data_IF_900411492406
#
_entry.id   IF_900411492406
#
_cell.length_a   1.000
_cell.length_b   1.000
_cell.length_c   1.000
_cell.angle_alpha   90.00
_cell.angle_beta   90.00
_cell.angle_gamma   90.00
#
_symmetry.space_group_name_H-M   'P 1'
#
loop_
_entity.id
_entity.type
_entity.pdbx_description
1 polymer ?
#
# COMPACT_ATOMS: atom_id res chain seq x y z
N UNK A 1 -35.36 -65.61 79.77
CA UNK A 1 -34.83 -66.61 78.39
C UNK A 1 -35.68 -66.74 77.46
N UNK A 2 -37.18 -66.97 77.38
CA UNK A 2 -38.23 -67.43 75.99
C UNK A 2 -38.37 -65.96 75.19
N UNK A 3 -38.68 -65.21 76.06
CA UNK A 3 -38.85 -63.54 75.04
C UNK A 3 -37.52 -62.92 74.38
N UNK A 4 -36.41 -63.22 74.83
CA UNK A 4 -35.13 -63.04 74.05
C UNK A 4 -34.98 -64.05 72.81
N UNK A 5 -35.21 -65.39 72.93
CA UNK A 5 -35.55 -66.15 71.69
C UNK A 5 -36.11 -65.71 70.61
N UNK A 6 -37.06 -65.51 71.44
CA UNK A 6 -38.25 -64.82 69.90
C UNK A 6 -37.98 -63.51 69.30
N UNK A 7 -37.81 -62.72 69.89
CA UNK A 7 -36.91 -61.84 69.28
C UNK A 7 -35.40 -61.84 68.31
N UNK A 8 -35.00 -62.47 68.66
CA UNK A 8 -33.85 -63.04 67.96
C UNK A 8 -34.88 -63.95 66.68
N UNK A 9 -35.58 -64.90 67.01
CA UNK A 9 -36.12 -65.59 65.87
C UNK A 9 -36.71 -64.29 65.19
N UNK A 10 -37.94 -63.35 65.52
CA UNK A 10 -38.38 -62.53 64.79
C UNK A 10 -37.35 -61.48 63.67
N UNK A 11 -35.60 -60.77 64.43
CA UNK A 11 -35.40 -60.45 63.80
C UNK A 11 -34.29 -61.08 62.46
N UNK A 12 -34.02 -62.22 62.79
CA UNK A 12 -33.39 -63.52 61.46
C UNK A 12 -34.27 -63.06 60.82
N UNK A 13 -35.55 -63.86 60.84
CA UNK A 13 -36.79 -63.49 59.88
C UNK A 13 -37.00 -62.56 59.00
N UNK A 14 -36.98 -61.24 59.58
CA UNK A 14 -37.13 -59.93 59.00
C UNK A 14 -35.60 -59.97 58.31
N UNK A 15 -34.60 -59.88 58.91
CA UNK A 15 -33.50 -60.29 58.04
C UNK A 15 -33.07 -61.64 56.69
N UNK A 16 -34.09 -62.28 57.25
CA UNK A 16 -34.01 -62.98 55.75
C UNK A 16 -34.85 -62.49 54.85
N UNK A 17 -36.39 -61.98 55.24
CA UNK A 17 -37.24 -61.34 54.03
C UNK A 17 -36.23 -60.24 53.22
N UNK A 18 -35.92 -59.38 53.83
CA UNK A 18 -35.06 -58.45 53.58
C UNK A 18 -33.83 -58.72 52.55
N UNK A 19 -33.07 -59.58 52.78
CA UNK A 19 -32.38 -60.41 51.78
C UNK A 19 -32.80 -60.87 50.92
N UNK A 20 -33.96 -61.49 51.18
CA UNK A 20 -34.58 -62.48 49.74
C UNK A 20 -35.04 -61.19 49.10
N UNK A 21 -35.31 -60.67 49.09
CA UNK A 21 -36.52 -58.94 48.33
C UNK A 21 -35.25 -58.39 47.68
N UNK A 22 -33.83 -58.21 48.32
CA UNK A 22 -32.66 -57.66 47.94
C UNK A 22 -32.33 -58.23 46.70
N UNK A 23 -32.13 -59.56 46.90
CA UNK A 23 -31.12 -60.65 46.17
C UNK A 23 -32.49 -60.81 45.15
N UNK A 24 -33.84 -60.64 44.77
CA UNK A 24 -34.33 -60.62 43.58
C UNK A 24 -34.22 -59.32 42.71
N UNK A 25 -34.99 -58.23 43.56
CA UNK A 25 -34.31 -56.61 43.03
C UNK A 25 -32.96 -56.79 42.11
N UNK A 26 -32.31 -57.19 42.79
CA UNK A 26 -30.88 -57.81 42.43
C UNK A 26 -30.61 -57.92 40.63
N UNK A 27 -31.54 -59.05 40.73
CA UNK A 27 -31.24 -60.18 39.90
C UNK A 27 -32.27 -59.64 38.67
N UNK A 28 -33.60 -59.19 38.85
CA UNK A 28 -34.11 -58.15 38.47
C UNK A 28 -33.33 -56.95 37.03
N UNK A 29 -32.30 -56.30 38.37
CA UNK A 29 -32.05 -55.14 37.91
C UNK A 29 -30.57 -55.69 36.97
N UNK A 30 -29.62 -56.52 37.22
CA UNK A 30 -29.46 -57.26 36.36
C UNK A 30 -29.54 -57.77 35.06
N UNK A 31 -31.07 -58.33 34.88
CA UNK A 31 -31.40 -58.86 33.65
C UNK A 31 -31.78 -57.09 32.68
N UNK A 32 -32.29 -56.42 33.31
CA UNK A 32 -32.21 -54.98 32.80
C UNK A 32 -31.15 -54.39 32.02
N UNK A 33 -30.39 -54.54 32.94
CA UNK A 33 -28.42 -53.55 32.77
C UNK A 33 -28.20 -54.99 31.56
N UNK A 34 -28.42 -55.90 31.19
CA UNK A 34 -27.75 -56.93 30.41
C UNK A 34 -28.40 -56.83 29.03
N UNK A 35 -29.59 -56.36 29.16
CA UNK A 35 -31.17 -56.16 27.61
C UNK A 35 -30.46 -54.94 27.04
N UNK A 36 -30.20 -53.74 27.98
CA UNK A 36 -29.45 -52.37 27.83
C UNK A 36 -28.31 -52.11 27.26
N UNK A 37 -27.80 -53.07 27.58
CA UNK A 37 -25.91 -53.35 26.87
C UNK A 37 -25.92 -53.70 25.76
N UNK A 38 -26.69 -55.05 25.64
CA UNK A 38 -27.17 -55.43 24.33
C UNK A 38 -27.50 -54.76 23.25
N UNK A 39 -28.43 -53.92 23.64
CA UNK A 39 -29.68 -52.95 22.58
C UNK A 39 -28.40 -51.46 22.21
N UNK A 40 -27.68 -51.09 23.08
CA UNK A 40 -26.40 -50.05 23.02
C UNK A 40 -25.49 -50.39 21.98
N UNK A 41 -25.06 -52.10 22.42
CA UNK A 41 -24.12 -52.64 21.16
C UNK A 41 -24.84 -52.64 19.82
N UNK A 42 -25.80 -53.43 20.16
CA UNK A 42 -26.31 -53.29 19.00
C UNK A 42 -26.88 -52.05 17.94
N UNK A 43 -27.20 -51.04 18.54
CA UNK A 43 -27.16 -49.83 17.88
C UNK A 43 -25.67 -48.97 17.52
N UNK A 44 -24.70 -50.11 18.41
CA UNK A 44 -23.42 -48.81 17.91
C UNK A 44 -23.04 -49.73 16.33
N UNK A 45 -23.33 -50.88 16.71
CA UNK A 45 -23.22 -52.08 15.33
C UNK A 45 -23.86 -51.30 14.25
N UNK A 46 -24.81 -50.97 14.19
CA UNK A 46 -25.85 -50.90 13.11
C UNK A 46 -25.84 -49.13 12.72
N UNK A 47 -25.39 -48.47 13.52
CA UNK A 47 -24.95 -46.71 13.57
C UNK A 47 -23.69 -47.15 12.94
N UNK A 48 -22.64 -48.04 13.30
CA UNK A 48 -21.48 -47.81 12.36
C UNK A 48 -21.74 -48.44 11.03
N UNK A 49 -22.68 -49.21 10.67
CA UNK A 49 -22.62 -50.23 9.72
C UNK A 49 -23.71 -50.02 8.82
N UNK A 50 -25.00 -49.22 9.31
CA UNK A 50 -26.00 -49.42 8.30
C UNK A 50 -26.04 -47.48 8.27
N UNK A 51 -25.20 -46.53 8.23
CA UNK A 51 -25.38 -45.21 8.10
C UNK A 51 -24.21 -45.11 6.66
N UNK A 52 -24.60 -44.94 5.45
CA UNK A 52 -24.21 -44.12 4.27
C UNK A 52 -22.86 -44.18 4.38
N UNK A 53 -22.04 -45.15 4.66
CA UNK A 53 -20.57 -45.59 4.38
C UNK A 53 -20.83 -45.83 2.85
N UNK A 54 -20.13 -44.94 1.77
CA UNK A 54 -19.80 -45.87 -0.03
C UNK A 54 -18.51 -46.38 0.82
N UNK A 55 -18.44 -47.59 0.15
CA UNK A 55 -17.69 -48.68 0.53
C UNK A 55 -16.15 -47.75 0.51
N UNK A 56 -14.82 -48.00 0.58
CA UNK A 56 -13.85 -47.02 0.71
C UNK A 56 -12.86 -46.40 -0.29
N UNK A 57 -13.93 -47.98 -2.02
CA UNK A 57 -13.10 -47.92 -2.71
C UNK A 57 -14.32 -46.77 -3.39
N UNK A 58 -15.31 -46.52 -2.99
CA UNK A 58 -16.46 -45.50 -3.72
C UNK A 58 -16.06 -44.14 -3.55
N UNK A 59 -15.92 -44.10 -2.29
CA UNK A 59 -14.87 -42.66 -1.64
C UNK A 59 -14.31 -42.25 -2.16
N UNK A 60 -12.69 -42.81 -2.22
CA UNK A 60 -11.98 -42.84 -3.17
C UNK A 60 -12.12 -42.19 -4.70
N UNK A 61 -12.65 -43.44 -5.47
CA UNK A 61 -13.11 -43.03 -6.60
C UNK A 61 -13.55 -41.32 -6.96
N UNK A 62 -14.54 -41.10 -5.85
CA UNK A 62 -15.91 -39.60 -5.84
C UNK A 62 -14.37 -38.77 -5.74
N UNK A 63 -13.54 -38.62 -4.38
CA UNK A 63 -12.30 -37.67 -3.95
C UNK A 63 -11.64 -37.63 -5.08
N UNK A 64 -11.25 -38.70 -5.84
CA UNK A 64 -10.27 -38.86 -7.32
C UNK A 64 -10.97 -37.78 -8.55
N UNK A 65 -12.43 -38.00 -8.34
CA UNK A 65 -13.17 -36.76 -9.60
C UNK A 65 -13.38 -35.51 -9.26
N UNK A 66 -13.57 -35.52 -7.56
CA UNK A 66 -13.42 -34.15 -7.40
C UNK A 66 -12.07 -33.45 -7.39
N UNK A 67 -11.35 -34.56 -7.04
CA UNK A 67 -9.40 -34.04 -7.19
C UNK A 67 -9.29 -33.38 -8.76
N UNK A 68 -9.38 -34.21 -9.92
CA UNK A 68 -9.49 -34.39 -11.36
C UNK A 68 -10.26 -32.49 -11.84
N UNK A 69 -11.81 -32.60 -11.60
CA UNK A 69 -12.67 -31.02 -11.72
C UNK A 69 -11.59 -30.31 -11.38
N UNK A 70 -11.20 -29.82 -9.84
CA UNK A 70 -10.66 -29.08 -8.93
C UNK A 70 -9.11 -28.59 -9.81
N UNK A 71 -8.06 -29.61 -10.12
CA UNK A 71 -7.10 -29.29 -11.32
C UNK A 71 -7.47 -28.83 -11.98
N UNK A 72 -8.42 -29.17 -12.68
CA UNK A 72 -8.63 -28.53 -14.11
C UNK A 72 -9.23 -27.33 -14.20
N UNK A 73 -10.38 -26.99 -13.24
CA UNK A 73 -10.91 -25.58 -12.65
C UNK A 73 -9.29 -24.92 -12.57
N UNK A 74 -8.58 -25.08 -11.67
CA UNK A 74 -7.30 -24.79 -11.42
C UNK A 74 -6.22 -24.37 -12.38
N UNK A 75 -6.40 -24.89 -13.27
CA UNK A 75 -5.40 -24.70 -14.47
C UNK A 75 -5.89 -24.29 -15.35
N UNK A 76 -7.87 -23.44 -15.44
CA UNK A 76 -8.39 -22.47 -16.13
C UNK A 76 -7.75 -21.41 -15.56
N UNK A 77 -8.27 -21.42 -14.46
CA UNK A 77 -7.78 -19.80 -13.70
C UNK A 77 -6.36 -19.75 -13.40
N UNK A 78 -5.91 -20.53 -13.30
CA UNK A 78 -4.47 -20.23 -13.19
C UNK A 78 -3.90 -18.89 -15.05
N UNK A 79 -4.47 -20.04 -16.03
CA UNK A 79 -4.34 -19.15 -17.39
C UNK A 79 -4.79 -17.86 -17.35
N UNK A 80 -5.89 -17.96 -17.24
CA UNK A 80 -6.87 -16.49 -17.23
C UNK A 80 -6.09 -15.14 -16.06
N UNK A 81 -5.23 -15.76 -14.93
CA UNK A 81 -4.52 -15.07 -14.33
C UNK A 81 -3.27 -14.86 -14.85
N UNK A 82 -2.71 -15.54 -15.06
CA UNK A 82 -1.33 -15.32 -16.34
C UNK A 82 -1.87 -14.27 -17.95
N UNK A 83 -2.84 -14.59 -17.87
CA UNK A 83 -3.17 -13.23 -19.41
C UNK A 83 -3.54 -11.97 -18.79
N UNK A 84 -3.85 -11.78 -17.61
CA UNK A 84 -4.16 -10.74 -16.52
C UNK A 84 -2.74 -10.22 -16.38
N UNK A 85 -1.60 -11.09 -15.62
CA UNK A 85 -0.37 -10.28 -15.49
C UNK A 85 0.45 -9.84 -16.44
N UNK A 86 0.26 -10.70 -17.67
CA UNK A 86 0.77 -10.42 -18.92
C UNK A 86 0.23 -8.65 -19.23
N UNK A 87 -1.26 -8.44 -19.57
CA UNK A 87 -1.57 -7.46 -19.74
C UNK A 87 -1.16 -6.11 -18.56
N UNK A 88 -0.92 -6.40 -17.33
CA UNK A 88 -0.50 -5.52 -16.36
C UNK A 88 0.97 -5.17 -16.40
N UNK A 89 1.74 -6.15 -16.56
CA UNK A 89 3.35 -6.05 -17.28
C UNK A 89 3.56 -4.95 -18.20
N UNK A 90 2.84 -5.48 -19.34
CA UNK A 90 3.04 -5.07 -20.69
C UNK A 90 2.46 -3.25 -20.28
N UNK A 91 1.52 -2.73 -19.55
CA UNK A 91 1.08 -1.30 -18.99
C UNK A 91 2.31 -0.78 -18.09
N UNK A 92 2.69 -1.68 -16.75
CA UNK A 92 3.91 -1.18 -16.53
C UNK A 92 5.17 -1.20 -17.22
N UNK A 93 5.27 -1.65 -18.22
CA UNK A 93 6.25 -1.48 -18.85
C UNK A 93 6.42 -0.19 -19.77
N UNK A 94 4.60 0.15 -20.09
CA UNK A 94 4.98 1.08 -21.22
C UNK A 94 5.21 1.93 -20.14
N UNK A 95 4.36 2.60 -18.98
CA UNK A 95 4.75 3.78 -17.84
C UNK A 95 5.98 3.80 -17.21
N UNK A 96 6.74 2.56 -17.64
CA UNK A 96 8.30 3.07 -17.40
C UNK A 96 8.94 3.50 -18.06
N UNK A 97 8.81 3.33 -19.40
CA UNK A 97 9.51 3.87 -20.46
C UNK A 97 8.94 5.03 -20.75
N UNK A 98 7.42 5.53 -20.45
CA UNK A 98 7.28 7.02 -20.60
C UNK A 98 8.13 7.84 -19.94
N UNK A 99 7.79 7.29 -18.32
CA UNK A 99 8.67 8.01 -17.19
C UNK A 99 10.19 8.07 -17.70
N UNK A 100 10.44 7.26 -18.35
CA UNK A 100 12.36 7.41 -18.27
C UNK A 100 12.34 8.98 -19.52
N UNK A 101 11.48 8.23 -20.51
CA UNK A 101 11.85 9.44 -21.20
C UNK A 101 11.27 10.95 -21.44
N UNK A 102 10.22 10.86 -20.58
CA UNK A 102 9.54 12.42 -20.12
C UNK A 102 11.27 12.65 -18.56
N UNK A 103 11.85 11.74 -18.20
CA UNK A 103 13.30 12.34 -17.28
C UNK A 103 13.90 12.81 -18.28
N UNK A 104 14.57 11.87 -19.11
CA UNK A 104 15.41 12.31 -20.16
C UNK A 104 15.57 13.70 -20.86
N UNK A 105 14.13 14.19 -21.22
CA UNK A 105 13.95 15.37 -21.80
C UNK A 105 14.13 16.21 -21.05
N UNK A 106 13.61 16.53 -19.55
CA UNK A 106 13.93 17.04 -18.54
C UNK A 106 15.01 17.71 -18.14
N UNK A 107 16.04 16.32 -18.31
CA UNK A 107 17.09 16.41 -17.77
C UNK A 107 18.24 17.08 -18.51
N UNK A 108 17.93 16.56 -20.41
CA UNK A 108 18.12 17.66 -21.93
C UNK A 108 18.62 19.27 -21.12
N UNK A 109 16.99 19.57 -21.13
CA UNK A 109 16.49 20.85 -20.77
C UNK A 109 17.14 21.19 -19.42
N UNK A 110 17.45 20.64 -18.23
CA UNK A 110 18.03 21.12 -17.45
C UNK A 110 19.55 21.67 -17.82
N UNK A 111 20.51 20.92 -18.52
CA UNK A 111 21.81 20.58 -18.84
C UNK A 111 21.55 21.94 -20.30
N UNK A 112 20.83 22.02 -20.54
CA UNK A 112 20.93 22.70 -21.92
C UNK A 112 20.72 24.45 -21.41
N UNK A 113 20.01 24.77 -20.70
CA UNK A 113 20.22 26.18 -18.97
C UNK A 113 20.83 26.35 -18.79
N UNK A 114 21.93 25.16 -18.32
CA UNK A 114 22.97 25.32 -17.30
C UNK A 114 24.34 25.56 -18.54
N UNK A 115 24.00 25.20 -19.46
CA UNK A 115 25.04 25.30 -20.65
C UNK A 115 25.23 26.91 -21.38
N UNK A 116 23.86 27.31 -21.31
CA UNK A 116 23.71 28.56 -21.51
C UNK A 116 24.21 29.77 -20.08
N UNK A 117 23.34 29.56 -19.34
CA UNK A 117 23.96 30.32 -18.46
C UNK A 117 25.69 30.57 -18.20
N UNK A 118 26.55 28.90 -18.08
CA UNK A 118 27.99 28.83 -18.10
C UNK A 118 28.30 29.81 -19.27
N UNK A 119 27.80 29.45 -20.86
CA UNK A 119 28.10 30.25 -22.11
C UNK A 119 27.87 31.93 -21.50
N UNK A 120 27.26 32.49 -20.96
CA UNK A 120 26.38 33.56 -20.92
C UNK A 120 27.92 34.42 -19.40
N UNK A 121 28.17 33.39 -18.55
CA UNK A 121 29.16 33.82 -17.62
C UNK A 121 30.20 34.21 -17.64
N UNK A 122 30.85 33.13 -19.44
CA UNK A 122 32.01 32.83 -19.92
C UNK A 122 32.28 34.32 -20.46
N UNK A 123 31.01 35.06 -20.92
CA UNK A 123 31.27 35.97 -21.53
C UNK A 123 31.27 37.29 -20.62
N UNK A 124 30.28 37.00 -19.75
CA UNK A 124 30.65 38.22 -18.76
C UNK A 124 32.00 38.51 -17.89
N UNK A 125 32.42 37.29 -17.61
CA UNK A 125 34.03 36.91 -16.96
C UNK A 125 35.14 37.93 -17.57
N UNK A 126 34.87 38.43 -19.40
CA UNK A 126 36.02 38.73 -20.20
C UNK A 126 36.00 40.62 -19.20
N UNK A 127 34.87 40.97 -19.21
CA UNK A 127 34.75 42.14 -18.72
C UNK A 127 34.95 42.20 -17.17
N UNK A 128 34.97 41.13 -16.08
CA UNK A 128 35.68 40.74 -14.96
C UNK A 128 36.92 42.31 -14.54
N UNK A 129 36.67 42.78 -13.91
CA UNK A 129 38.25 43.72 -13.63
C UNK A 129 39.13 42.89 -12.82
N UNK A 130 40.57 42.34 -13.76
CA UNK A 130 41.69 41.67 -12.84
C UNK A 130 42.71 42.69 -12.66
N UNK A 131 43.47 42.28 -11.85
CA UNK A 131 44.59 43.30 -11.23
C UNK A 131 45.34 43.78 -12.45
N UNK A 132 44.99 43.33 -13.53
CA UNK A 132 46.14 44.56 -15.13
C UNK A 132 45.59 45.43 -15.16
N UNK A 133 44.22 45.55 -15.07
CA UNK A 133 43.16 46.16 -16.05
C UNK A 133 42.43 46.87 -14.85
N UNK A 134 43.32 47.35 -13.12
CA UNK A 134 42.48 47.79 -12.11
C UNK A 134 42.60 49.12 -12.37
N UNK A 135 44.09 49.93 -12.93
CA UNK A 135 44.02 51.46 -13.06
C UNK A 135 43.02 52.30 -13.78
N UNK A 136 42.92 51.55 -15.37
CA UNK A 136 42.13 51.86 -16.01
C UNK A 136 41.12 51.89 -15.93
N UNK A 137 40.07 50.78 -15.11
CA UNK A 137 38.80 50.44 -15.17
C UNK A 137 38.52 52.03 -14.03
N UNK A 138 39.21 52.15 -13.05
CA UNK A 138 39.04 52.97 -11.97
C UNK A 138 39.03 54.78 -12.71
N UNK A 139 39.73 55.05 -13.70
CA UNK A 139 39.74 56.08 -14.32
C UNK A 139 38.52 56.40 -15.54
N UNK A 140 37.52 55.42 -16.18
CA UNK A 140 36.82 54.68 -16.56
C UNK A 140 35.79 55.25 -15.77
N UNK A 141 35.35 54.53 -14.55
CA UNK A 141 34.38 54.60 -13.58
C UNK A 141 34.37 56.17 -13.07
N UNK A 142 35.64 56.86 -12.97
CA UNK A 142 35.45 58.26 -12.42
C UNK A 142 35.12 59.34 -13.32
N UNK A 143 35.37 59.19 -14.70
CA UNK A 143 34.93 60.02 -16.12
C UNK A 143 33.58 59.73 -16.15
N UNK A 144 32.62 58.19 -16.32
CA UNK A 144 31.41 57.77 -16.53
C UNK A 144 30.51 57.88 -15.21
N UNK A 145 30.03 58.62 -14.39
CA UNK A 145 29.01 58.65 -13.32
C UNK A 145 27.81 57.74 -14.07
N UNK A 146 27.59 56.64 -13.65
CA UNK A 146 26.31 56.06 -13.71
C UNK A 146 24.98 56.41 -13.05
N UNK A 147 24.17 56.70 -12.94
CA UNK A 147 22.71 56.84 -12.14
C UNK A 147 21.70 56.08 -12.46
N UNK A 148 21.32 55.28 -11.69
CA UNK A 148 20.45 54.40 -11.08
C UNK A 148 18.53 54.89 -11.15
N UNK A 149 19.12 55.93 -10.81
CA UNK A 149 17.95 56.56 -10.24
C UNK A 149 16.34 56.31 -11.38
N UNK A 150 15.05 55.74 -11.21
CA UNK A 150 14.06 55.67 -12.02
C UNK A 150 12.80 56.00 -11.31
N UNK A 151 11.96 56.51 -11.70
CA UNK A 151 10.10 56.58 -11.22
C UNK A 151 9.58 55.98 -12.46
N UNK A 152 8.50 55.35 -11.59
CA UNK A 152 7.25 54.33 -12.00
C UNK A 152 6.15 55.19 -12.43
N UNK A 153 5.32 55.31 -12.96
CA UNK A 153 3.96 55.58 -12.76
C UNK A 153 2.85 54.57 -12.47
N UNK A 154 1.40 55.36 -12.18
CA UNK A 154 0.37 54.42 -12.48
C UNK A 154 0.21 53.33 -13.81
N UNK A 155 0.46 53.95 -14.91
CA UNK A 155 0.46 53.31 -15.71
C UNK A 155 1.56 52.01 -16.29
N UNK A 156 2.44 52.23 -15.52
CA UNK A 156 4.06 51.25 -15.79
C UNK A 156 4.88 51.83 -16.35
N UNK A 157 4.70 53.14 -16.94
CA UNK A 157 5.91 53.95 -17.62
C UNK A 157 7.02 54.30 -16.38
N UNK A 158 8.06 54.14 -17.59
CA UNK A 158 9.52 54.19 -16.28
C UNK A 158 10.17 55.66 -16.67
N UNK A 159 10.38 56.47 -15.98
CA UNK A 159 10.93 57.49 -16.36
C UNK A 159 12.85 57.58 -15.53
N UNK A 160 13.67 57.63 -16.68
CA UNK A 160 14.97 57.14 -16.10
C UNK A 160 15.34 58.70 -15.63
N UNK A 161 16.71 58.78 -14.27
CA UNK A 161 17.13 59.96 -13.95
C UNK A 161 16.44 60.71 -13.13
N UNK A 162 18.07 61.07 -12.24
CA UNK A 162 17.01 62.28 -10.41
C UNK A 162 16.30 63.24 -10.30
N UNK A 163 15.97 63.52 -11.92
CA UNK A 163 15.65 65.26 -12.39
C UNK A 163 13.70 64.88 -13.07
N UNK A 164 13.74 63.47 -13.00
CA UNK A 164 12.71 62.90 -13.85
C UNK A 164 11.19 62.66 -12.50
N UNK A 165 10.16 63.59 -12.63
CA UNK A 165 9.40 63.64 -11.16
C UNK A 165 8.11 63.02 -12.80
N UNK A 166 6.84 62.05 -12.56
CA UNK A 166 5.85 61.86 -12.86
C UNK A 166 4.79 62.84 -12.68
N UNK A 167 4.81 63.63 -13.98
CA UNK A 167 4.11 64.84 -14.25
C UNK A 167 5.11 66.40 -14.31
N UNK A 168 6.12 66.53 -14.88
CA UNK A 168 7.37 67.22 -14.78
C UNK A 168 7.78 67.36 -16.45
N UNK A 169 7.75 68.45 -17.14
CA UNK A 169 8.79 68.36 -18.74
C UNK A 169 9.31 67.76 -18.93
N UNK A 170 9.71 66.71 -18.52
CA UNK A 170 10.86 65.96 -19.07
C UNK A 170 10.28 65.06 -20.54
N UNK A 171 10.58 65.22 -21.40
CA UNK A 171 10.59 64.55 -22.44
C UNK A 171 10.83 63.04 -22.06
N UNK A 172 9.65 61.71 -22.66
CA UNK A 172 9.49 60.19 -21.77
C UNK A 172 11.62 60.15 -22.75
N UNK A 173 12.05 59.15 -22.37
CA UNK A 173 13.08 58.74 -23.01
C UNK A 173 12.79 57.95 -23.91
N UNK A 174 12.49 58.21 -25.01
CA UNK A 174 12.64 57.11 -26.00
C UNK A 174 13.74 56.50 -26.58
N UNK A 175 14.55 55.84 -25.71
CA UNK A 175 16.14 55.23 -25.87
C UNK A 175 15.82 54.18 -26.18
N UNK A 176 15.81 53.62 -27.70
CA UNK A 176 15.96 52.36 -27.66
C UNK A 176 17.41 52.03 -28.21
N UNK A 177 17.92 51.90 -26.77
CA UNK A 177 19.26 51.54 -26.19
C UNK A 177 19.20 51.23 -24.40
N UNK A 178 18.60 50.11 -24.42
CA UNK A 178 19.34 49.81 -22.54
C UNK A 178 18.11 48.78 -22.71
N UNK A 179 16.77 48.34 -23.49
CA UNK A 179 16.14 47.47 -23.15
C UNK A 179 16.18 45.77 -22.96
N UNK A 180 17.54 45.71 -23.65
CA UNK A 180 18.06 44.28 -23.89
C UNK A 180 18.27 43.31 -22.44
N UNK A 181 18.52 44.32 -21.73
CA UNK A 181 19.38 44.04 -20.16
C UNK A 181 18.22 43.54 -19.28
N UNK A 182 17.23 44.70 -19.17
CA UNK A 182 15.80 44.07 -18.01
C UNK A 182 15.10 43.23 -18.60
N UNK A 183 15.21 43.14 -20.44
CA UNK A 183 13.95 42.38 -20.97
C UNK A 183 14.44 40.70 -20.64
N UNK A 184 15.55 40.59 -20.78
CA UNK A 184 16.21 39.45 -20.67
C UNK A 184 16.67 38.51 -19.30
N UNK A 185 16.70 39.23 -18.02
CA UNK A 185 16.40 38.93 -16.63
C UNK A 185 14.77 38.70 -16.58
N UNK A 186 14.02 39.19 -17.06
CA UNK A 186 12.37 39.38 -16.57
C UNK A 186 12.36 37.54 -17.78
N UNK A 187 12.62 37.50 -18.57
CA UNK A 187 12.12 36.21 -19.74
C UNK A 187 12.67 35.16 -18.90
N UNK A 188 13.90 35.44 -18.53
CA UNK A 188 15.14 34.27 -18.12
C UNK A 188 14.55 33.75 -16.49
N UNK A 189 13.65 34.23 -15.95
CA UNK A 189 12.68 34.20 -14.39
C UNK A 189 11.28 33.98 -15.21
N UNK A 190 10.88 33.41 -16.31
CA UNK A 190 9.39 32.52 -16.10
C UNK A 190 9.77 31.18 -17.14
#
# INVERSE_FOLDING_TARGET
RLHNNYKYAHILIVIYIVTASLCNNRLQMRSLRQYFREEVLRLNVTTTADHIVLTPEQEEAEFARCMQENEAWNKKIADERNERLLKERERQAAEIRERLEAARVREEERMERIEEIVRREKELAKTFITHENLETAIEQALANPVDYNFSIDLQGNIYRGRTTLPGGKGTPATSGVQDTEVQQTIEASN
#
